data_IF_189794921302
#
_entry.id   IF_189794921302
#
_cell.length_a   1.000
_cell.length_b   1.000
_cell.length_c   1.000
_cell.angle_alpha   90.00
_cell.angle_beta   90.00
_cell.angle_gamma   90.00
#
_symmetry.space_group_name_H-M   'P 1'
#
loop_
_entity.id
_entity.type
_entity.pdbx_description
1 polymer ?
#
# COMPACT_ATOMS: atom_id res chain seq x y z
N UNK A 1 11.25 -22.93 -42.73
CA UNK A 1 10.04 -23.03 -42.31
C UNK A 1 10.07 -22.75 -40.65
N UNK A 2 9.92 -21.58 -40.40
CA UNK A 2 9.95 -21.32 -39.04
C UNK A 2 9.24 -21.21 -38.26
N UNK A 3 9.01 -22.34 -37.10
CA UNK A 3 8.31 -22.23 -36.37
C UNK A 3 7.85 -20.74 -35.15
N UNK A 4 6.70 -20.22 -35.01
CA UNK A 4 6.48 -19.42 -34.14
C UNK A 4 7.03 -19.35 -32.83
N UNK A 5 7.66 -18.91 -32.24
CA UNK A 5 7.96 -18.79 -30.94
C UNK A 5 7.21 -17.91 -30.16
N UNK A 6 6.11 -18.78 -29.95
CA UNK A 6 5.14 -18.33 -28.69
C UNK A 6 5.83 -17.87 -27.74
N UNK A 7 6.23 -16.41 -27.65
CA UNK A 7 6.91 -15.79 -26.19
C UNK A 7 6.17 -15.91 -25.12
N UNK A 8 6.28 -17.15 -24.17
CA UNK A 8 5.35 -17.26 -23.13
C UNK A 8 5.76 -15.90 -22.25
N UNK A 9 4.51 -15.21 -22.21
CA UNK A 9 4.41 -14.30 -21.72
C UNK A 9 4.06 -14.47 -20.27
N UNK A 10 4.81 -15.11 -19.57
CA UNK A 10 4.47 -15.51 -18.05
C UNK A 10 3.62 -14.33 -17.13
N UNK A 11 2.32 -14.47 -16.77
CA UNK A 11 1.98 -13.49 -15.78
C UNK A 11 2.79 -13.14 -14.47
N UNK A 12 2.96 -11.90 -14.26
CA UNK A 12 3.41 -11.44 -13.45
C UNK A 12 3.28 -11.78 -12.10
N UNK A 13 3.93 -12.62 -11.71
CA UNK A 13 3.45 -13.02 -10.31
C UNK A 13 3.47 -12.24 -9.33
N UNK A 14 1.96 -12.38 -8.26
CA UNK A 14 1.33 -11.73 -7.39
C UNK A 14 2.78 -11.25 -6.45
N UNK A 15 3.69 -11.89 -6.09
CA UNK A 15 4.73 -11.63 -5.47
C UNK A 15 5.54 -10.29 -5.74
N UNK A 16 6.01 -10.22 -7.32
CA UNK A 16 6.44 -9.66 -8.08
C UNK A 16 5.76 -8.37 -8.52
N UNK A 17 3.71 -8.19 -8.09
CA UNK A 17 3.20 -6.91 -8.06
C UNK A 17 3.47 -6.91 -6.92
N UNK A 18 3.25 -7.28 -6.05
CA UNK A 18 3.39 -6.76 -4.24
C UNK A 18 4.98 -5.78 -4.56
N UNK A 19 5.75 -6.50 -4.28
CA UNK A 19 7.18 -6.08 -4.60
C UNK A 19 7.42 -4.15 -5.44
N UNK A 20 6.71 -4.43 -6.77
CA UNK A 20 7.05 -3.35 -7.18
C UNK A 20 5.45 -2.27 -6.48
N UNK A 21 4.91 -2.59 -5.81
CA UNK A 21 4.12 -1.48 -5.06
C UNK A 21 4.69 -1.09 -3.99
N UNK A 22 5.11 -1.51 -3.12
CA UNK A 22 6.45 -1.73 -1.97
C UNK A 22 7.50 -0.92 -2.54
N UNK A 23 7.81 -0.99 -3.53
CA UNK A 23 9.06 -0.09 -4.62
C UNK A 23 8.98 1.33 -4.26
N UNK A 24 7.49 1.33 -5.19
CA UNK A 24 6.75 2.78 -5.01
C UNK A 24 6.26 3.12 -3.72
N UNK A 25 6.18 2.87 -2.67
CA UNK A 25 5.67 3.20 -1.62
C UNK A 25 7.05 3.79 -0.65
N UNK A 26 7.99 2.75 -0.87
CA UNK A 26 9.80 3.43 -0.06
C UNK A 26 10.07 4.90 -1.13
N UNK A 27 10.36 4.47 -2.41
CA UNK A 27 10.22 5.63 -3.30
C UNK A 27 9.62 7.12 -2.68
N UNK A 28 8.24 7.26 -2.88
CA UNK A 28 7.55 8.40 -2.66
C UNK A 28 8.42 8.47 -1.00
N UNK A 29 8.28 7.61 0.17
CA UNK A 29 8.72 8.10 1.19
C UNK A 29 9.87 9.00 1.24
N UNK A 30 11.00 8.90 0.03
CA UNK A 30 12.35 9.24 0.21
C UNK A 30 12.47 10.35 -0.63
N UNK A 31 11.30 10.68 -1.86
CA UNK A 31 11.32 11.53 -2.22
C UNK A 31 10.09 12.79 -2.43
N UNK A 32 8.69 12.52 -1.60
CA UNK A 32 8.25 12.95 -1.01
C UNK A 32 8.01 13.82 0.00
N UNK A 33 8.39 12.35 1.27
CA UNK A 33 7.93 12.57 2.11
C UNK A 33 9.26 13.12 3.35
N UNK A 34 10.32 12.78 2.50
CA UNK A 34 11.84 13.09 2.98
C UNK A 34 12.14 12.53 4.36
N UNK A 35 11.91 10.85 4.23
CA UNK A 35 12.53 10.14 5.70
C UNK A 35 12.54 8.50 4.84
N UNK A 36 13.55 8.14 5.56
CA UNK A 36 13.78 6.92 5.60
C UNK A 36 12.43 5.83 6.12
N UNK A 37 11.80 5.18 4.88
CA UNK A 37 10.59 4.26 5.70
C UNK A 37 10.63 3.37 6.40
N UNK A 38 11.96 2.44 6.35
CA UNK A 38 12.23 1.59 7.42
C UNK A 38 12.56 2.25 8.40
N UNK A 39 13.37 3.15 8.73
CA UNK A 39 13.99 3.87 9.87
C UNK A 39 12.67 4.42 10.63
N UNK A 40 11.50 5.27 9.72
CA UNK A 40 10.69 5.56 10.28
C UNK A 40 9.85 4.58 10.94
N UNK A 41 9.31 3.69 10.65
CA UNK A 41 8.45 2.07 10.45
C UNK A 41 9.10 1.37 11.98
N UNK A 42 10.45 1.32 12.08
CA UNK A 42 11.26 0.50 13.19
C UNK A 42 11.62 1.41 14.16
N UNK A 43 11.59 2.88 13.92
CA UNK A 43 11.07 3.59 14.99
C UNK A 43 9.99 3.55 16.01
N UNK A 44 9.15 2.76 15.91
CA UNK A 44 7.42 2.50 16.10
C UNK A 44 6.66 3.84 15.51
N UNK A 45 7.24 4.64 14.84
CA UNK A 45 6.48 5.53 13.74
C UNK A 45 5.55 4.84 13.01
N UNK A 46 4.47 5.60 12.61
CA UNK A 46 2.98 5.44 11.52
C UNK A 46 2.94 6.32 10.81
N UNK A 47 2.32 6.13 9.78
CA UNK A 47 2.38 7.02 8.38
C UNK A 47 0.75 8.09 9.28
N UNK A 48 0.88 8.86 8.83
CA UNK A 48 -0.44 10.05 9.19
C UNK A 48 -1.60 9.78 8.07
N UNK A 49 -2.87 10.49 8.70
CA UNK A 49 -3.78 10.62 7.17
C UNK A 49 -3.09 11.32 5.88
N UNK A 50 -2.58 12.27 6.39
CA UNK A 50 -2.22 13.19 5.09
C UNK A 50 -1.20 12.44 4.47
N UNK A 51 -0.39 11.63 5.17
CA UNK A 51 0.68 10.84 4.83
C UNK A 51 0.46 9.83 3.27
N UNK A 52 -0.65 9.13 4.24
CA UNK A 52 -1.77 7.82 3.33
C UNK A 52 -1.96 8.82 2.15
N UNK A 53 -2.43 9.75 2.37
CA UNK A 53 -3.69 10.20 1.38
C UNK A 53 -2.51 10.63 0.40
N UNK A 54 -1.51 12.02 0.94
CA UNK A 54 -0.20 12.11 -0.20
C UNK A 54 0.46 10.63 -1.06
N UNK A 55 0.47 9.77 -0.50
CA UNK A 55 1.05 8.38 -0.79
C UNK A 55 0.18 8.20 -1.89
N UNK A 56 -0.97 8.13 -1.88
CA UNK A 56 -2.30 7.12 -2.87
C UNK A 56 -2.44 8.51 -4.05
N UNK A 57 -2.60 9.69 -3.49
CA UNK A 57 -2.38 10.86 -4.55
C UNK A 57 -1.17 10.57 -5.62
N UNK A 58 -0.40 9.95 -5.56
CA UNK A 58 1.11 10.16 -6.13
C UNK A 58 1.22 8.82 -6.81
N UNK A 59 0.33 8.08 -6.15
CA UNK A 59 0.70 6.83 -7.06
C UNK A 59 -0.57 6.51 -8.08
N UNK A 60 -2.48 7.39 -7.75
CA UNK A 60 -2.50 7.29 -8.93
C UNK A 60 -2.28 8.52 -10.27
N UNK A 61 -1.51 9.40 -9.78
CA UNK A 61 -1.11 10.44 -10.79
C UNK A 61 0.20 10.22 -11.85
N UNK A 62 1.03 8.79 -10.93
CA UNK A 62 1.60 7.86 -12.17
C UNK A 62 1.22 7.17 -12.68
N UNK A 63 0.15 6.35 -12.04
CA UNK A 63 -0.64 5.09 -12.60
C UNK A 63 -1.52 5.82 -14.21
N UNK A 64 -1.63 6.92 -14.04
CA UNK A 64 -2.89 7.41 -14.89
C UNK A 64 -2.02 8.07 -15.99
N UNK A 65 -0.53 7.51 -16.51
CA UNK A 65 -0.42 7.49 -17.89
C UNK A 65 -1.43 6.24 -19.03
N UNK A 66 -1.94 5.41 -18.49
CA UNK A 66 -2.94 4.32 -18.69
C UNK A 66 -3.67 4.29 -17.83
N UNK A 67 -4.55 4.54 -18.46
CA UNK A 67 -6.23 4.41 -17.47
C UNK A 67 -5.91 3.71 -16.63
N UNK A 68 -6.37 3.97 -15.50
CA UNK A 68 -6.04 3.32 -13.94
C UNK A 68 -7.48 2.25 -14.05
N UNK A 69 -7.11 1.02 -14.38
CA UNK A 69 -8.00 -0.53 -14.17
C UNK A 69 -8.46 0.23 -12.65
N UNK A 70 -9.78 -0.01 -11.65
CA UNK A 70 -9.66 0.53 -10.59
C UNK A 70 -9.28 -0.63 -9.67
N UNK A 71 -9.58 -2.20 -10.43
CA UNK A 71 -9.52 -3.33 -9.67
C UNK A 71 -8.27 -3.57 -9.41
N UNK A 72 -7.45 -3.17 -10.62
CA UNK A 72 -5.66 -3.27 -9.98
C UNK A 72 -5.29 -1.68 -9.17
N UNK A 73 -5.75 -0.87 -9.31
CA UNK A 73 -5.51 -0.02 -7.95
C UNK A 73 -6.11 -0.60 -6.76
N UNK A 74 -7.59 -0.94 -6.94
CA UNK A 74 -7.48 -1.49 -5.19
C UNK A 74 -7.10 -2.23 -4.75
N UNK A 75 -6.27 -3.46 -5.68
CA UNK A 75 -5.69 -4.89 -4.99
C UNK A 75 -4.27 -3.48 -4.74
N UNK A 76 -3.29 -2.47 -5.35
CA UNK A 76 -2.54 -1.87 -4.95
C UNK A 76 -2.72 -1.15 -3.48
N UNK A 77 -4.00 -0.85 -3.33
CA UNK A 77 -4.58 -0.41 -2.28
C UNK A 77 -4.23 -0.99 -0.99
N UNK A 78 -4.74 -2.53 -1.01
CA UNK A 78 -4.87 -3.59 -0.18
C UNK A 78 -2.96 -4.09 0.17
N UNK A 79 -2.17 -3.97 -0.74
CA UNK A 79 -0.67 -4.30 -0.43
C UNK A 79 -0.30 -3.75 0.37
N UNK A 80 -0.40 -2.43 0.37
CA UNK A 80 -0.17 -0.29 1.17
C UNK A 80 -0.71 -1.05 2.15
N UNK A 81 -2.03 -1.27 2.69
CA UNK A 81 -3.02 -1.50 3.81
C UNK A 81 -2.08 -2.50 4.74
N UNK A 82 -1.80 -3.79 4.33
CA UNK A 82 -1.34 -5.12 5.31
C UNK A 82 0.40 -4.61 5.03
N UNK A 83 0.80 -3.58 4.54
CA UNK A 83 1.82 -3.28 4.96
C UNK A 83 2.17 -2.50 6.09
N UNK A 84 1.53 -1.58 5.64
CA UNK A 84 1.19 -0.44 7.21
C UNK A 84 0.52 -1.51 8.48
N UNK A 85 -0.38 -2.04 8.09
CA UNK A 85 -0.77 -2.87 9.70
C UNK A 85 0.25 -4.14 9.59
N UNK A 86 1.12 -4.59 9.02
CA UNK A 86 1.97 -5.43 9.33
C UNK A 86 3.48 -5.16 10.03
N UNK A 87 3.74 -3.35 9.43
CA UNK A 87 4.58 -2.62 10.21
C UNK A 87 4.06 -2.30 12.23
N UNK A 88 2.80 -2.23 11.99
CA UNK A 88 2.81 -2.31 13.43
C UNK A 88 2.42 -3.21 14.88
N UNK A 89 3.13 -4.47 14.16
CA UNK A 89 3.46 -5.95 15.02
C UNK A 89 4.23 -5.27 15.19
N UNK A 90 4.81 -5.93 16.87
CA UNK A 90 6.00 -5.54 17.77
C UNK A 90 7.25 -6.11 17.39
N UNK A 91 7.18 -7.26 16.24
CA UNK A 91 8.49 -7.77 15.80
C UNK A 91 9.57 -6.45 14.60
N UNK A 92 8.30 -5.78 14.05
CA UNK A 92 8.60 -5.25 12.73
C UNK A 92 8.51 -3.82 13.32
N UNK A 93 8.60 -3.45 14.90
CA UNK A 93 8.97 -2.11 15.21
C UNK A 93 10.41 -2.02 16.18
N UNK A 94 11.57 -2.88 15.45
CA UNK A 94 12.42 -2.80 15.77
C UNK A 94 13.25 -2.85 17.64
N UNK A 95 12.03 -3.12 18.03
CA UNK A 95 11.91 -3.61 19.84
C UNK A 95 12.00 -2.36 20.46
N UNK A 96 11.59 -0.94 20.03
CA UNK A 96 11.46 0.13 20.63
C UNK A 96 10.07 0.34 20.99
N UNK A 97 8.96 -0.23 20.61
CA UNK A 97 7.60 0.33 20.77
C UNK A 97 6.54 -0.51 20.62
N UNK A 98 6.18 -1.48 21.62
CA UNK A 98 5.38 -2.20 21.61
C UNK A 98 3.95 -1.52 21.83
N UNK A 99 3.41 -1.77 21.08
CA UNK A 99 1.59 -1.23 21.21
C UNK A 99 0.43 -2.41 22.08
N UNK A 100 -0.01 -1.66 22.91
CA UNK A 100 -0.49 -1.92 23.66
C UNK A 100 -1.53 -3.17 22.60
N UNK A 101 -2.46 -4.01 22.94
CA UNK A 101 -3.57 -4.52 22.49
C UNK A 101 -4.62 -3.25 21.54
N UNK A 102 -5.03 -3.03 22.84
CA UNK A 102 -5.83 -1.53 22.55
C UNK A 102 -5.49 -0.51 21.26
N UNK A 103 -4.50 -0.06 22.09
CA UNK A 103 -3.35 0.61 20.94
C UNK A 103 -3.16 -0.10 19.01
N UNK A 104 -3.17 -1.25 18.99
CA UNK A 104 -2.84 -2.18 17.71
C UNK A 104 -3.96 -2.14 17.21
N UNK A 105 -5.55 -2.55 17.68
CA UNK A 105 -6.22 -2.78 17.18
C UNK A 105 -6.49 -1.28 16.71
N UNK A 106 -6.80 -0.06 17.57
CA UNK A 106 -7.18 1.50 16.89
C UNK A 106 -6.57 1.48 15.77
N UNK A 107 -5.10 1.49 16.12
CA UNK A 107 -4.13 1.98 14.47
C UNK A 107 -4.94 0.97 13.01
N UNK A 108 -4.80 -0.16 13.40
CA UNK A 108 -5.55 -1.53 12.52
C UNK A 108 -6.63 -1.13 11.84
N UNK A 109 -7.62 -0.58 12.91
CA UNK A 109 -9.05 0.03 12.64
C UNK A 109 -8.64 1.54 11.50
N UNK A 110 -8.38 2.55 11.99
CA UNK A 110 -7.53 3.62 11.35
C UNK A 110 -7.31 3.24 10.09
N UNK A 111 -6.49 2.63 9.71
CA UNK A 111 -5.64 2.52 8.65
C UNK A 111 -7.34 1.42 7.97
N UNK A 112 -7.68 1.23 8.30
CA UNK A 112 -9.43 0.22 7.75
C UNK A 112 -9.66 1.24 7.00
N UNK A 113 -10.13 2.01 8.30
CA UNK A 113 -11.02 2.76 7.33
C UNK A 113 -10.95 3.83 6.98
N UNK A 114 -9.39 4.51 6.71
CA UNK A 114 -8.77 5.20 5.51
C UNK A 114 -8.77 4.47 4.02
N UNK A 115 -7.98 3.14 4.00
CA UNK A 115 -7.84 2.38 3.24
C UNK A 115 -9.22 2.32 2.41
N UNK A 116 -10.19 2.05 3.22
CA UNK A 116 -11.64 1.82 2.98
C UNK A 116 -12.03 3.11 2.08
N UNK A 117 -11.99 4.04 2.26
CA UNK A 117 -12.34 5.55 1.87
C UNK A 117 -11.90 5.93 0.66
N UNK A 118 -10.41 5.41 0.35
CA UNK A 118 -9.35 5.60 -0.75
C UNK A 118 -9.88 4.63 -2.01
N UNK A 119 -10.16 4.10 -2.08
CA UNK A 119 -10.98 2.59 -2.63
C UNK A 119 -12.14 3.28 -3.58
N UNK A 120 -11.75 2.74 -5.04
CA UNK A 120 -12.78 3.38 -5.77
C UNK A 120 -14.07 2.16 -5.93
N UNK A 121 -13.51 1.20 -5.83
CA UNK A 121 -15.16 0.18 -6.18
C UNK A 121 -15.85 0.13 -4.42
N UNK A 122 -15.50 1.02 -3.60
CA UNK A 122 -16.50 0.92 -2.48
C UNK A 122 -17.86 2.10 -2.86
N UNK A 123 -18.91 1.77 -4.11
CA UNK A 123 -19.75 2.66 -3.68
C UNK A 123 -20.70 1.82 -3.00
N UNK A 124 -21.32 2.70 -1.19
CA UNK A 124 -22.33 2.14 -0.73
C UNK A 124 -23.50 2.11 -1.78
N UNK A 125 -23.85 0.24 -1.68
CA UNK A 125 -25.26 0.40 -2.10
C UNK A 125 -26.09 0.76 -1.16
N UNK A 126 -26.91 2.11 -1.14
CA UNK A 126 -27.79 2.38 -0.46
C UNK A 126 -28.88 1.82 -0.94
N UNK A 127 -29.74 1.15 -0.06
CA UNK A 127 -31.16 0.93 -0.38
C UNK A 127 -32.45 2.17 -0.51
N UNK A 128 -32.70 1.81 -1.71
CA UNK A 128 -33.91 2.25 -2.45
C UNK A 128 -34.93 1.82 -1.49
#
# INVERSE_FOLDING_TARGET
MGGPLSALSSPSSTLANNLRVLARVYRWARESAAYDLDNHLTQGQSLRNREVEALVSTLRATADGHAVDTGAFDQHLAVIEDFLKWSLDSENRGGRSVLSLEQLTAERGRLEQLFRSLRVGATPIGPD
#
